data_IF_831391402433
#
_entry.id   IF_831391402433
#
_cell.length_a   1.000
_cell.length_b   1.000
_cell.length_c   1.000
_cell.angle_alpha   90.00
_cell.angle_beta   90.00
_cell.angle_gamma   90.00
#
_symmetry.space_group_name_H-M   'P 1'
#
loop_
_entity.id
_entity.type
_entity.pdbx_description
1 polymer ?
#
# COMPACT_ATOMS: atom_id res chain seq x y z
N UNK A 1 -47.85 27.30 26.32
CA UNK A 1 -46.26 26.27 26.89
C UNK A 1 -46.22 25.14 25.77
N UNK A 2 -46.21 26.05 23.91
CA UNK A 2 -45.92 24.97 23.17
C UNK A 2 -44.64 25.09 22.50
N UNK A 3 -44.08 26.65 22.52
CA UNK A 3 -42.88 27.00 21.59
C UNK A 3 -41.16 26.43 22.06
N UNK A 4 -40.90 26.18 22.64
CA UNK A 4 -39.29 25.67 23.18
C UNK A 4 -39.16 24.23 23.21
N UNK A 5 -40.04 23.43 22.70
CA UNK A 5 -39.01 21.44 21.75
C UNK A 5 -38.37 22.11 20.68
N UNK A 6 -39.47 23.07 19.64
CA UNK A 6 -39.15 22.91 18.27
C UNK A 6 -37.41 23.32 17.41
N UNK A 7 -36.69 24.41 18.58
CA UNK A 7 -35.35 24.63 17.98
C UNK A 7 -34.49 23.78 18.41
N UNK A 8 -34.89 23.20 19.28
CA UNK A 8 -33.43 22.02 19.80
C UNK A 8 -33.34 20.82 19.23
N UNK A 9 -34.46 20.70 18.25
CA UNK A 9 -33.92 19.23 17.28
C UNK A 9 -33.48 19.45 15.77
N UNK A 10 -33.79 20.82 15.62
CA UNK A 10 -32.77 21.13 14.36
C UNK A 10 -31.25 21.47 14.72
N UNK A 11 -30.44 21.43 15.42
CA UNK A 11 -28.98 21.76 16.59
C UNK A 11 -28.70 20.62 16.40
N UNK A 12 -29.17 19.31 16.43
CA UNK A 12 -28.85 17.65 16.53
C UNK A 12 -28.70 16.89 15.26
N UNK A 13 -29.45 17.77 14.08
CA UNK A 13 -29.60 16.85 12.84
C UNK A 13 -28.37 17.40 12.19
N UNK A 14 -27.75 18.63 11.89
CA UNK A 14 -26.71 19.31 11.51
C UNK A 14 -25.16 19.04 12.19
N UNK A 15 -25.31 18.48 13.04
CA UNK A 15 -24.35 17.81 13.89
C UNK A 15 -24.19 16.34 13.97
N UNK A 16 -24.77 15.67 13.56
CA UNK A 16 -24.84 14.07 13.32
C UNK A 16 -24.42 14.32 11.39
N UNK A 17 -24.93 15.09 11.00
CA UNK A 17 -24.34 15.16 9.05
C UNK A 17 -23.07 15.37 9.30
N UNK A 18 -22.58 16.31 9.74
CA UNK A 18 -21.55 16.65 9.99
C UNK A 18 -19.93 16.01 10.42
N UNK A 19 -20.68 14.97 11.50
CA UNK A 19 -20.28 13.92 12.01
C UNK A 19 -19.73 11.90 11.03
N UNK A 20 -21.38 12.05 10.47
CA UNK A 20 -20.96 11.28 9.27
C UNK A 20 -20.06 11.29 8.53
N UNK A 21 -19.73 12.67 8.02
CA UNK A 21 -19.41 12.86 5.95
C UNK A 21 -17.15 12.73 7.08
N UNK A 22 -17.24 13.15 8.61
CA UNK A 22 -15.97 12.95 8.74
C UNK A 22 -15.44 11.64 8.79
N UNK A 23 -16.07 10.72 9.07
CA UNK A 23 -15.81 9.19 9.46
C UNK A 23 -15.44 8.89 7.80
N UNK A 24 -16.23 9.35 6.93
CA UNK A 24 -15.75 8.78 5.30
C UNK A 24 -14.64 9.01 4.78
N UNK A 25 -14.02 10.13 5.17
CA UNK A 25 -12.66 10.50 4.90
C UNK A 25 -11.43 9.71 5.61
N UNK A 26 -11.45 8.81 6.88
CA UNK A 26 -10.41 8.28 7.34
C UNK A 26 -10.10 6.87 6.80
N UNK A 27 -10.66 6.47 5.26
CA UNK A 27 -10.49 5.52 4.95
C UNK A 27 -9.41 5.75 3.32
N UNK A 28 -8.65 6.79 3.45
CA UNK A 28 -7.81 6.74 2.80
C UNK A 28 -6.44 5.54 1.87
N UNK A 29 -6.92 5.60 0.61
CA UNK A 29 -5.86 4.38 0.46
C UNK A 29 -4.63 3.74 1.20
N UNK A 30 -4.53 3.39 1.90
CA UNK A 30 -3.11 2.15 2.43
C UNK A 30 -2.03 2.18 1.44
N UNK A 31 -1.97 2.45 0.06
CA UNK A 31 -1.29 2.26 -0.78
C UNK A 31 -1.52 3.21 -2.15
N UNK A 32 0.08 2.96 -2.45
CA UNK A 32 0.00 4.39 -3.97
C UNK A 32 -0.85 3.76 -5.09
N UNK A 33 -1.44 4.88 -5.73
CA UNK A 33 -2.78 4.18 -6.67
C UNK A 33 -2.14 3.63 -7.82
N UNK A 34 -0.38 3.82 -7.74
CA UNK A 34 -0.08 3.41 -9.10
C UNK A 34 1.51 2.79 -8.97
N UNK A 35 1.84 1.69 -9.83
CA UNK A 35 3.11 0.97 -9.55
C UNK A 35 4.34 2.51 -9.73
N UNK A 36 5.61 2.17 -9.20
CA UNK A 36 6.33 3.20 -9.17
C UNK A 36 7.47 3.15 -10.48
N UNK A 37 7.28 4.42 -10.98
CA UNK A 37 7.52 4.42 -12.32
C UNK A 37 9.24 4.54 -13.16
N UNK A 38 9.95 4.11 -13.58
CA UNK A 38 10.73 3.97 -14.43
C UNK A 38 12.07 5.54 -14.12
N UNK A 39 11.07 6.40 -14.26
CA UNK A 39 11.81 7.75 -13.80
C UNK A 39 11.95 8.43 -12.35
N UNK A 40 11.15 7.52 -11.81
CA UNK A 40 10.63 8.11 -10.11
C UNK A 40 12.00 7.15 -9.90
N UNK A 41 12.25 5.98 -10.22
CA UNK A 41 13.39 5.11 -9.60
C UNK A 41 14.84 5.27 -9.85
N UNK A 42 14.89 5.91 -11.69
CA UNK A 42 15.92 6.34 -11.96
C UNK A 42 16.61 7.57 -11.27
N UNK A 43 16.02 8.12 -10.88
CA UNK A 43 16.35 9.74 -10.12
C UNK A 43 16.22 9.23 -8.53
N UNK A 44 15.73 8.43 -7.94
CA UNK A 44 16.00 7.98 -6.91
C UNK A 44 17.70 7.33 -6.97
N UNK A 45 17.94 6.02 -7.80
CA UNK A 45 19.36 6.00 -8.03
C UNK A 45 20.36 6.74 -8.22
N UNK A 46 20.08 7.85 -8.71
CA UNK A 46 20.92 9.14 -9.08
C UNK A 46 21.03 9.96 -7.71
N UNK A 47 20.60 9.48 -6.60
CA UNK A 47 20.72 10.92 -5.75
C UNK A 47 19.73 11.71 -5.77
N UNK A 48 18.50 11.58 -6.70
CA UNK A 48 17.85 13.32 -7.43
C UNK A 48 16.36 13.12 -7.19
N UNK A 49 16.03 14.51 -6.76
CA UNK A 49 14.74 14.35 -6.56
C UNK A 49 13.76 14.17 -7.45
N UNK A 50 12.45 13.44 -7.33
CA UNK A 50 11.69 12.70 -8.36
C UNK A 50 11.05 13.85 -9.36
N UNK A 51 11.22 13.09 -10.66
CA UNK A 51 11.09 14.05 -12.06
C UNK A 51 9.45 14.53 -12.03
N UNK A 52 9.62 15.96 -12.17
CA UNK A 52 7.85 16.53 -12.60
C UNK A 52 6.92 15.41 -13.59
N UNK A 53 7.76 15.31 -14.63
CA UNK A 53 7.43 14.20 -15.71
C UNK A 53 6.95 12.80 -15.80
N UNK A 54 7.33 12.60 -14.66
CA UNK A 54 7.60 10.92 -14.01
C UNK A 54 6.03 10.33 -14.72
N UNK A 55 4.85 11.16 -14.03
CA UNK A 55 3.67 10.79 -14.75
C UNK A 55 3.55 9.71 -15.74
N UNK A 56 4.11 10.37 -16.70
CA UNK A 56 3.89 9.62 -18.19
C UNK A 56 5.72 8.64 -18.39
N UNK A 57 6.33 8.38 -18.04
CA UNK A 57 6.89 7.15 -17.96
C UNK A 57 6.30 5.34 -17.69
N UNK A 58 7.05 4.65 -18.45
CA UNK A 58 6.45 3.08 -17.94
C UNK A 58 6.51 2.87 -16.37
N UNK A 59 5.95 1.63 -15.87
CA UNK A 59 6.72 1.21 -14.94
C UNK A 59 7.95 0.82 -14.63
N UNK A 60 8.70 0.77 -13.45
CA UNK A 60 9.90 0.64 -12.57
C UNK A 60 9.85 -0.88 -12.81
N UNK A 61 10.47 -1.86 -13.71
CA UNK A 61 10.60 -2.87 -13.60
C UNK A 61 12.02 -3.46 -14.06
N UNK A 62 12.22 -5.21 -13.54
CA UNK A 62 13.46 -5.47 -13.54
C UNK A 62 13.84 -5.00 -12.23
N UNK A 63 12.68 -5.06 -10.96
CA UNK A 63 12.88 -4.61 -10.41
C UNK A 63 13.30 -5.95 -9.40
N UNK A 64 13.98 -6.33 -8.34
CA UNK A 64 14.98 -7.77 -7.36
C UNK A 64 13.88 -6.71 -6.03
N UNK A 65 13.28 -7.52 -4.73
CA UNK A 65 12.39 -7.50 -3.64
C UNK A 65 13.62 -6.04 -2.80
N UNK A 66 14.74 -6.05 -2.93
CA UNK A 66 15.76 -5.48 -1.67
C UNK A 66 15.40 -4.27 -2.55
N UNK A 67 15.37 -3.91 -3.91
CA UNK A 67 15.34 -2.78 -4.80
C UNK A 67 14.07 -2.16 -4.37
N UNK A 68 13.04 -3.08 -4.69
CA UNK A 68 11.50 -2.67 -4.55
C UNK A 68 11.34 -1.71 -2.85
N UNK A 69 11.84 -2.66 -1.73
CA UNK A 69 11.94 -2.42 -0.41
C UNK A 69 12.77 -0.82 0.26
N UNK A 70 13.73 -0.81 -0.84
CA UNK A 70 14.98 -0.11 -0.50
C UNK A 70 14.56 1.51 -1.33
N UNK A 71 13.60 1.57 -2.01
CA UNK A 71 13.03 2.39 -2.62
C UNK A 71 11.58 3.04 -1.67
N UNK A 72 11.11 2.09 -1.53
CA UNK A 72 9.82 2.78 -0.61
C UNK A 72 10.30 3.41 0.83
N UNK A 73 11.24 2.50 1.57
CA UNK A 73 11.82 3.09 2.57
C UNK A 73 12.14 4.38 2.35
N UNK A 74 13.41 4.51 1.46
CA UNK A 74 13.61 6.10 1.24
C UNK A 74 12.39 7.11 0.94
N UNK A 75 11.30 6.83 0.24
CA UNK A 75 9.98 7.67 0.25
C UNK A 75 9.46 7.29 1.78
N UNK A 76 10.22 7.10 2.84
CA UNK A 76 8.95 6.89 4.56
C UNK A 76 8.27 6.25 4.33
N UNK A 77 7.98 4.93 3.44
CA UNK A 77 6.86 3.94 3.51
C UNK A 77 7.55 2.66 3.18
N UNK A 78 6.55 1.83 3.00
CA UNK A 78 7.01 0.41 2.92
C UNK A 78 6.53 0.01 1.34
N UNK A 79 6.81 -1.47 1.24
CA UNK A 79 6.15 -2.79 0.64
C UNK A 79 4.50 -3.17 1.11
N UNK A 80 3.54 -3.22 0.42
CA UNK A 80 2.30 -3.66 0.77
C UNK A 80 2.93 -5.21 0.96
N UNK A 81 1.61 -5.54 2.21
CA UNK A 81 1.47 -6.92 2.10
C UNK A 81 0.74 -7.48 0.99
N UNK A 82 0.50 -8.76 0.61
CA UNK A 82 -0.36 -9.13 -0.37
C UNK A 82 -1.60 -8.87 -0.21
N UNK A 83 -2.27 -9.11 1.80
CA UNK A 83 -3.76 -8.94 1.84
C UNK A 83 -3.86 -7.63 1.42
N UNK A 84 -3.18 -6.19 1.67
CA UNK A 84 -3.49 -5.06 1.26
C UNK A 84 -3.44 -5.05 0.09
N UNK A 85 -2.74 -5.19 -0.80
CA UNK A 85 -2.81 -5.60 -2.31
C UNK A 85 -3.98 -6.02 -2.54
N UNK A 86 -4.54 -6.97 -1.91
CA UNK A 86 -5.44 -7.77 -2.52
C UNK A 86 -6.89 -6.94 -2.41
N UNK A 87 -6.89 -6.62 -0.95
CA UNK A 87 -8.13 -5.32 -0.74
C UNK A 87 -8.47 -4.03 -1.63
N UNK A 88 -6.77 -3.58 -1.75
CA UNK A 88 -6.90 -2.37 -2.60
C UNK A 88 -7.49 -2.97 -3.98
N UNK A 89 -6.99 -3.89 -4.98
CA UNK A 89 -7.19 -4.27 -5.85
C UNK A 89 -9.21 -4.31 -5.84
N UNK A 90 -9.87 -5.41 -5.00
CA UNK A 90 -11.39 -5.47 -5.14
C UNK A 90 -11.77 -4.04 -4.88
N UNK A 91 -11.41 -3.22 -4.32
CA UNK A 91 -11.86 -2.15 -3.79
C UNK A 91 -11.75 -1.27 -4.94
N UNK A 92 -11.05 -1.44 -5.90
CA UNK A 92 -10.46 -0.72 -7.15
C UNK A 92 -10.04 0.54 -7.20
N UNK A 93 -9.31 -0.04 -5.94
CA UNK A 93 -8.45 1.50 -5.70
C UNK A 93 -6.91 1.58 -6.69
N UNK A 94 -6.82 0.91 -7.17
CA UNK A 94 -5.52 0.56 -7.82
C UNK A 94 -5.45 0.96 -9.65
N UNK A 95 -4.75 1.83 -9.46
CA UNK A 95 -4.01 2.04 -11.05
C UNK A 95 -3.45 1.09 -11.77
N UNK A 96 -3.36 0.52 -13.09
CA UNK A 96 -2.52 -0.48 -13.49
C UNK A 96 -1.87 0.42 -14.67
N UNK A 97 -0.83 -0.12 -14.98
CA UNK A 97 -0.60 0.34 -15.90
C UNK A 97 0.95 -0.80 -16.58
N UNK A 98 0.45 -1.53 -17.84
CA UNK A 98 1.12 -2.81 -18.26
C UNK A 98 0.38 -3.83 -17.60
N UNK A 99 1.23 -5.23 -17.68
CA UNK A 99 0.90 -6.39 -17.02
C UNK A 99 2.28 -6.71 -16.48
N UNK A 100 2.29 -5.71 -15.17
CA UNK A 100 3.53 -6.11 -14.15
C UNK A 100 3.02 -7.14 -12.68
N UNK A 101 4.08 -7.86 -12.86
CA UNK A 101 4.01 -8.56 -11.29
C UNK A 101 4.62 -7.90 -10.26
N UNK A 102 3.88 -7.38 -9.31
CA UNK A 102 4.61 -6.33 -8.05
C UNK A 102 5.14 -6.88 -6.68
N UNK A 103 6.26 -6.60 -6.02
CA UNK A 103 6.44 -7.38 -5.24
C UNK A 103 5.74 -6.94 -3.87
N UNK A 104 5.41 -7.89 -3.03
CA UNK A 104 4.85 -7.43 -1.50
C UNK A 104 5.75 -7.68 -0.32
N UNK A 105 5.93 -7.14 0.85
CA UNK A 105 6.27 -7.94 2.11
C UNK A 105 6.29 -9.18 2.41
N UNK A 106 4.82 -9.68 2.14
CA UNK A 106 4.34 -11.28 2.36
C UNK A 106 5.05 -12.54 1.79
N UNK A 107 6.06 -12.95 3.15
CA UNK A 107 7.06 -14.49 2.76
C UNK A 107 5.53 -15.53 2.34
N UNK A 108 6.01 -16.61 1.75
CA UNK A 108 5.76 -17.39 2.12
C UNK A 108 6.47 -18.85 2.86
N UNK A 109 5.62 -20.34 3.09
CA UNK A 109 6.47 -21.44 3.69
C UNK A 109 7.54 -21.96 3.14
N UNK A 110 7.67 -21.27 1.87
CA UNK A 110 8.52 -22.18 0.94
C UNK A 110 9.84 -21.32 1.05
N UNK A 111 10.71 -22.42 1.70
CA UNK A 111 12.55 -22.22 2.05
C UNK A 111 13.09 -21.86 0.79
N UNK A 112 14.14 -21.04 0.76
CA UNK A 112 15.30 -21.14 -0.65
C UNK A 112 16.25 -22.27 -0.37
N UNK A 113 17.23 -22.51 -1.40
CA UNK A 113 18.41 -23.33 -0.80
C UNK A 113 18.74 -22.98 0.52
N UNK A 114 19.29 -21.64 0.55
CA UNK A 114 19.67 -21.19 1.94
C UNK A 114 18.15 -20.83 2.61
N UNK A 115 17.98 -22.06 3.85
CA UNK A 115 17.31 -22.28 5.00
C UNK A 115 16.82 -21.02 5.44
N UNK A 116 17.69 -19.74 5.26
CA UNK A 116 17.12 -18.51 6.20
C UNK A 116 16.37 -17.48 5.27
N UNK A 117 16.45 -18.32 3.99
CA UNK A 117 15.93 -16.95 2.86
C UNK A 117 14.45 -17.22 2.33
N UNK A 118 13.66 -16.54 2.87
CA UNK A 118 11.80 -16.95 2.27
C UNK A 118 11.49 -16.45 1.01
N UNK A 119 10.84 -16.75 0.56
CA UNK A 119 10.37 -16.36 -0.99
C UNK A 119 9.23 -15.29 -0.92
N UNK A 120 9.10 -14.41 -1.45
CA UNK A 120 8.30 -13.07 -1.29
C UNK A 120 6.79 -13.36 -2.32
N UNK A 121 5.74 -13.02 -1.71
CA UNK A 121 4.43 -12.99 -2.89
C UNK A 121 4.85 -12.01 -3.23
N UNK A 122 4.12 -11.97 -4.98
CA UNK A 122 3.93 -10.91 -6.21
C UNK A 122 2.06 -11.07 -6.19
N UNK A 123 1.47 -9.61 -6.51
CA UNK A 123 0.36 -9.73 -7.14
C UNK A 123 0.66 -8.99 -8.71
N UNK A 124 -0.41 -9.31 -9.00
CA UNK A 124 -1.38 -9.23 -10.28
C UNK A 124 -1.13 -10.61 -11.24
N UNK A 125 -0.80 -10.30 -12.62
CA UNK A 125 -0.54 -8.98 -13.39
C UNK A 125 -1.50 -8.35 -13.52
N UNK A 126 -1.21 -7.06 -13.49
CA UNK A 126 -2.26 -5.86 -13.61
C UNK A 126 -3.77 -5.90 -12.89
N UNK A 127 -4.81 -5.54 -13.65
CA UNK A 127 -5.96 -5.89 -13.13
C UNK A 127 -6.74 -7.00 -12.32
N UNK A 128 -6.07 -8.01 -11.91
CA UNK A 128 -6.31 -9.22 -11.76
C UNK A 128 -6.23 -9.67 -10.29
N UNK A 129 -6.81 -9.62 -9.27
CA UNK A 129 -6.78 -8.89 -8.08
C UNK A 129 -6.38 -10.86 -7.65
N UNK A 130 -4.86 -11.15 -7.44
CA UNK A 130 -4.28 -12.36 -7.15
C UNK A 130 -3.06 -12.28 -6.77
N UNK A 131 -3.01 -12.97 -5.93
CA UNK A 131 -1.38 -13.15 -5.97
C UNK A 131 -0.93 -14.51 -5.55
N UNK A 132 -0.62 -14.82 -6.75
CA UNK A 132 -0.25 -16.41 -6.57
C UNK A 132 1.35 -16.55 -6.93
N UNK A 133 2.30 -15.77 -6.94
CA UNK A 133 3.18 -15.91 -7.55
C UNK A 133 4.55 -15.71 -6.63
N UNK A 134 5.40 -16.64 -6.34
CA UNK A 134 6.28 -16.24 -4.92
C UNK A 134 7.76 -17.06 -5.54
N UNK A 135 8.52 -15.93 -5.53
CA UNK A 135 10.26 -15.69 -6.03
C UNK A 135 10.81 -15.50 -4.82
N UNK A 136 12.19 -16.01 -5.52
CA UNK A 136 13.24 -15.82 -4.50
C UNK A 136 13.48 -13.86 -4.36
N UNK A 137 13.80 -13.05 -3.47
CA UNK A 137 13.54 -11.62 -3.27
C UNK A 137 14.69 -11.57 -4.01
N UNK A 138 15.98 -11.65 -4.90
CA UNK A 138 16.79 -11.22 -5.97
C UNK A 138 16.70 -11.54 -7.33
N UNK A 139 15.69 -12.95 -7.36
CA UNK A 139 15.13 -12.62 -8.63
C UNK A 139 14.29 -11.82 -10.01
N UNK A 140 14.94 -11.07 -10.83
CA UNK A 140 14.12 -10.31 -10.98
C UNK A 140 14.09 -10.39 -12.56
N UNK A 141 12.89 -9.70 -13.37
CA UNK A 141 12.95 -9.77 -15.18
C UNK A 141 12.17 -9.04 -15.72
N UNK A 142 11.67 -8.54 -16.76
CA UNK A 142 10.95 -7.50 -17.25
C UNK A 142 9.70 -7.43 -16.95
N UNK A 143 9.12 -8.20 -15.96
CA UNK A 143 8.02 -8.07 -15.86
C UNK A 143 7.81 -7.82 -14.04
N UNK A 144 8.51 -7.74 -13.66
CA UNK A 144 8.59 -7.52 -11.70
C UNK A 144 8.93 -5.62 -11.91
N UNK A 145 7.89 -5.34 -10.97
CA UNK A 145 7.89 -3.93 -10.74
C UNK A 145 7.44 -4.47 -8.80
N UNK A 146 6.91 -2.73 -8.10
CA UNK A 146 5.99 -2.64 -7.41
C UNK A 146 5.62 -1.48 -7.05
N UNK A 147 4.95 -1.49 -6.22
CA UNK A 147 4.02 0.29 -6.03
C UNK A 147 4.38 -0.20 -3.85
N UNK A 148 4.19 1.61 -3.83
CA UNK A 148 4.23 1.47 -2.15
C UNK A 148 3.30 1.34 -1.11
N UNK A 149 3.51 1.40 -0.23
CA UNK A 149 2.13 1.54 0.86
C UNK A 149 2.96 2.44 2.00
N UNK A 150 2.07 3.47 2.40
CA UNK A 150 2.12 4.19 3.32
C UNK A 150 2.42 3.74 4.72
N UNK A 151 3.33 3.97 5.59
CA UNK A 151 4.02 3.73 6.87
C UNK A 151 2.67 3.26 7.71
N UNK A 152 2.80 1.82 8.62
CA UNK A 152 1.86 1.48 9.13
C UNK A 152 1.56 2.82 10.42
N UNK A 153 0.13 3.31 11.22
CA UNK A 153 0.29 4.10 12.44
C UNK A 153 0.91 3.07 13.50
N UNK A 154 2.18 3.74 13.78
CA UNK A 154 2.90 2.93 14.83
C UNK A 154 2.01 2.93 15.76
N UNK A 155 1.76 1.98 16.89
CA UNK A 155 0.99 1.94 17.58
C UNK A 155 1.87 1.77 19.19
N UNK A 156 1.46 3.35 19.25
CA UNK A 156 2.72 3.40 20.80
C UNK A 156 1.76 2.33 22.00
N UNK A 157 2.11 1.10 21.69
CA UNK A 157 1.59 0.59 23.03
C UNK A 157 2.12 0.93 24.34
N UNK A 158 0.85 1.46 24.33
CA UNK A 158 0.41 2.08 26.27
C UNK A 158 -0.79 1.11 26.77
N UNK A 159 -1.00 0.18 26.51
CA UNK A 159 -2.28 -0.86 27.06
C UNK A 159 -1.30 -1.88 27.84
N UNK A 160 -1.96 -1.95 29.42
CA UNK A 160 -1.05 -2.35 30.42
C UNK A 160 -1.67 -3.95 30.16
N UNK A 161 -0.98 -5.05 30.33
CA UNK A 161 -0.65 -6.69 29.83
C UNK A 161 -2.09 -6.81 31.01
N UNK A 162 -3.20 -7.32 30.41
CA UNK A 162 -4.04 -7.52 31.30
C UNK A 162 -3.81 -9.19 31.48
N UNK A 163 -3.37 -9.36 32.96
CA UNK A 163 -3.18 -10.80 33.46
C UNK A 163 -4.54 -11.48 33.63
N UNK A 164 -5.02 -12.13 32.97
CA UNK A 164 -6.09 -13.09 33.25
C UNK A 164 -5.57 -14.22 34.06
N UNK A 165 -6.67 -14.65 35.09
CA UNK A 165 -6.05 -15.31 36.35
C UNK A 165 -5.64 -17.14 36.33
#
# INVERSE_FOLDING_TARGET
MKGWMRRIQVSVALAAAVFSLALAWAGGARLDRRPVLEAEFAAFRKGGPPPGAARRSPPAVLMDWHQARAYCAAQGKRLPTAQEWLEACRARQLEFQGAIWEWTSTETDRAGEDEKVRFKLLCGPGPECACTHAYHPDWKNEVKGFRCARPEPSVRLGAPSVRVP
#
